data_IF_635113174406
#
_entry.id   IF_635113174406
#
_cell.length_a   1.000
_cell.length_b   1.000
_cell.length_c   1.000
_cell.angle_alpha   90.00
_cell.angle_beta   90.00
_cell.angle_gamma   90.00
#
_symmetry.space_group_name_H-M   'P 1'
#
loop_
_entity.id
_entity.type
_entity.pdbx_description
1 polymer ?
#
# COMPACT_ATOMS: atom_id res chain seq x y z
N UNK A 1 -14.16 21.60 -12.56
CA UNK A 1 -13.39 21.65 -11.51
C UNK A 1 -13.65 20.54 -10.19
N UNK A 2 -13.98 19.34 -10.80
CA UNK A 2 -14.15 18.13 -9.95
C UNK A 2 -12.67 18.13 -8.92
N UNK A 3 -12.74 18.47 -7.83
CA UNK A 3 -11.86 18.06 -6.61
C UNK A 3 -11.71 16.61 -6.39
N UNK A 4 -10.99 15.85 -6.95
CA UNK A 4 -10.64 14.32 -6.67
C UNK A 4 -11.44 13.61 -5.16
N UNK A 5 -11.96 12.76 -5.38
CA UNK A 5 -12.89 12.53 -4.06
C UNK A 5 -12.15 11.63 -3.63
N UNK A 6 -10.97 12.35 -2.67
CA UNK A 6 -10.42 12.07 -1.20
C UNK A 6 -11.55 11.81 -0.56
N UNK A 7 -12.32 10.89 -0.12
CA UNK A 7 -13.00 10.83 1.08
C UNK A 7 -12.84 12.18 1.98
N UNK A 8 -13.68 12.78 1.88
CA UNK A 8 -13.65 14.20 2.92
C UNK A 8 -14.02 13.80 4.39
N UNK A 9 -14.96 12.76 4.59
CA UNK A 9 -15.37 11.62 5.51
C UNK A 9 -13.67 11.33 6.34
N UNK A 10 -12.65 10.97 6.33
CA UNK A 10 -11.41 11.29 6.24
C UNK A 10 -11.03 12.64 7.22
N UNK A 11 -11.84 13.77 6.66
CA UNK A 11 -10.94 14.75 7.79
C UNK A 11 -11.94 15.13 8.92
N UNK A 12 -13.40 14.69 9.10
CA UNK A 12 -13.37 14.65 9.92
C UNK A 12 -13.72 13.84 11.39
N UNK A 13 -12.84 13.11 11.35
CA UNK A 13 -12.36 12.27 11.95
C UNK A 13 -12.60 10.65 12.46
N UNK A 14 -11.82 10.00 12.43
CA UNK A 14 -12.10 8.51 12.45
C UNK A 14 -12.99 8.04 12.97
N UNK A 15 -13.93 7.22 12.67
CA UNK A 15 -14.90 6.68 13.47
C UNK A 15 -14.57 6.62 14.56
N UNK A 16 -15.29 6.45 15.81
CA UNK A 16 -15.03 6.01 16.91
C UNK A 16 -15.18 4.69 17.18
N UNK A 17 -14.46 3.31 16.98
CA UNK A 17 -14.61 2.01 17.73
C UNK A 17 -14.07 1.57 16.13
N UNK A 18 -13.34 1.75 15.50
CA UNK A 18 -12.53 1.38 14.76
C UNK A 18 -11.24 0.96 15.12
N UNK A 19 -10.99 -0.55 15.96
CA UNK A 19 -9.34 -0.82 16.28
C UNK A 19 -8.39 -0.57 15.49
N UNK A 20 -7.47 0.03 15.68
CA UNK A 20 -6.07 0.39 15.16
C UNK A 20 -5.36 -1.38 15.03
N UNK A 21 -5.32 -1.83 13.96
CA UNK A 21 -4.76 -2.92 13.84
C UNK A 21 -3.29 -3.04 14.07
N UNK A 22 -2.66 -4.19 14.90
CA UNK A 22 -1.53 -4.34 14.91
C UNK A 22 -0.80 -5.30 14.71
N UNK A 23 0.73 -5.72 15.53
CA UNK A 23 0.93 -6.73 15.24
C UNK A 23 0.73 -8.19 15.55
N UNK A 24 -0.37 -8.10 16.95
CA UNK A 24 -0.94 -9.21 16.91
C UNK A 24 -1.81 -9.48 16.30
N UNK A 25 -2.57 -8.56 15.16
CA UNK A 25 -3.61 -9.33 14.37
C UNK A 25 -2.75 -9.71 13.04
N UNK A 26 -1.78 -9.50 13.20
CA UNK A 26 -1.16 -9.91 11.68
C UNK A 26 -0.70 -11.41 12.04
N UNK A 27 -0.23 -11.42 13.45
CA UNK A 27 0.09 -12.81 13.58
C UNK A 27 -0.92 -13.78 13.35
N UNK A 28 -2.00 -13.18 13.90
CA UNK A 28 -3.81 -14.11 13.48
C UNK A 28 -3.47 -14.69 12.34
N UNK A 29 -3.46 -13.52 11.04
CA UNK A 29 -3.69 -13.44 9.98
C UNK A 29 -2.68 -14.04 9.42
N UNK A 30 -1.43 -14.69 9.77
CA UNK A 30 -0.40 -15.76 9.20
C UNK A 30 -1.16 -16.85 9.62
N UNK A 31 -1.38 -17.32 10.89
CA UNK A 31 -2.04 -18.56 11.69
C UNK A 31 -3.05 -19.13 10.46
N UNK A 32 -3.65 -18.18 9.34
CA UNK A 32 -4.88 -18.46 8.30
C UNK A 32 -4.59 -19.82 7.45
N UNK A 33 -4.87 -20.87 7.38
CA UNK A 33 -5.26 -21.24 6.43
C UNK A 33 -4.84 -20.79 5.12
N UNK A 34 -3.63 -21.61 4.55
CA UNK A 34 -3.41 -21.43 3.22
C UNK A 34 -2.53 -19.35 3.23
N UNK A 35 -2.09 -19.20 4.42
CA UNK A 35 -1.61 -17.94 4.21
C UNK A 35 -0.08 -17.64 4.24
N UNK A 36 0.56 -17.73 3.46
CA UNK A 36 1.94 -17.62 3.28
C UNK A 36 2.83 -16.64 3.89
N UNK A 37 1.95 -15.21 4.03
CA UNK A 37 2.28 -14.01 4.79
C UNK A 37 1.20 -12.61 5.04
N UNK A 38 1.73 -11.88 5.57
CA UNK A 38 0.72 -10.66 6.08
C UNK A 38 1.43 -9.42 5.92
N UNK A 39 0.80 -8.49 5.80
CA UNK A 39 1.53 -7.37 5.99
C UNK A 39 0.20 -5.86 6.43
N UNK A 40 0.38 -5.05 6.69
CA UNK A 40 -0.83 -3.95 7.67
C UNK A 40 0.15 -2.45 6.74
N UNK A 41 -0.53 -1.91 6.37
CA UNK A 41 -0.36 -1.01 5.62
C UNK A 41 -1.25 0.53 5.42
N UNK A 42 -0.33 1.80 4.90
CA UNK A 42 -1.50 2.74 4.90
C UNK A 42 -0.54 3.25 3.38
N UNK A 43 -2.20 3.95 2.41
CA UNK A 43 -1.86 4.61 1.43
C UNK A 43 -2.14 5.75 0.62
N UNK A 44 -1.60 6.81 0.12
CA UNK A 44 -2.19 7.61 -0.72
C UNK A 44 -2.18 7.91 -2.44
N UNK A 45 -3.01 7.33 -3.58
CA UNK A 45 -2.96 7.31 -4.13
C UNK A 45 -2.75 9.11 -4.91
N UNK A 46 -2.27 9.64 -6.42
CA UNK A 46 -2.36 10.47 -7.04
C UNK A 46 -1.82 11.87 -5.89
N UNK A 47 -0.62 11.63 -5.22
CA UNK A 47 -0.05 12.30 -4.21
C UNK A 47 0.92 13.53 -5.19
N UNK A 48 0.64 14.91 -5.07
CA UNK A 48 1.82 15.68 -5.47
C UNK A 48 2.49 16.71 -4.53
N UNK A 49 2.73 16.25 -3.33
CA UNK A 49 3.32 16.58 -2.26
C UNK A 49 4.91 15.96 -1.98
N UNK A 50 5.20 14.93 -2.69
CA UNK A 50 6.66 14.69 -3.11
C UNK A 50 7.67 15.11 -3.82
N UNK A 51 8.81 15.60 -3.05
CA UNK A 51 9.66 16.38 -3.96
C UNK A 51 11.18 16.19 -3.43
N UNK A 52 11.87 16.39 -4.02
CA UNK A 52 13.71 16.29 -4.27
C UNK A 52 13.50 17.51 -5.02
N UNK A 53 14.29 18.46 -4.19
CA UNK A 53 14.98 19.91 -4.26
C UNK A 53 13.05 20.64 -5.33
N UNK A 54 13.35 20.90 -6.31
CA UNK A 54 12.37 21.44 -7.26
C UNK A 54 11.45 20.04 -7.65
N UNK A 55 11.82 19.58 -7.75
CA UNK A 55 11.00 18.32 -8.95
C UNK A 55 10.35 17.57 -8.24
N UNK A 56 8.60 17.45 -8.53
CA UNK A 56 7.75 16.52 -7.96
C UNK A 56 7.68 15.39 -8.45
N UNK A 57 6.88 14.31 -7.84
CA UNK A 57 6.65 13.15 -8.17
C UNK A 57 5.49 13.42 -8.61
N UNK A 58 4.76 13.78 -9.39
CA UNK A 58 3.49 13.67 -9.88
C UNK A 58 2.96 12.80 -10.07
N UNK A 59 1.81 12.71 -9.35
CA UNK A 59 0.59 11.72 -9.65
C UNK A 59 0.96 10.49 -8.90
N UNK A 60 2.28 10.32 -7.67
CA UNK A 60 2.89 9.32 -7.07
C UNK A 60 1.80 8.71 -6.14
N UNK A 61 2.88 7.38 -5.51
CA UNK A 61 1.71 6.94 -4.40
C UNK A 61 2.51 6.62 -3.37
N UNK A 62 1.88 6.99 -1.94
CA UNK A 62 2.80 7.27 -0.85
C UNK A 62 2.11 5.88 0.25
N UNK A 63 3.10 5.41 0.82
CA UNK A 63 2.65 3.65 1.50
C UNK A 63 3.41 4.34 2.93
N UNK A 64 2.66 4.02 3.43
CA UNK A 64 3.16 3.96 5.17
C UNK A 64 3.29 2.27 5.18
N UNK A 65 4.51 1.38 5.45
CA UNK A 65 4.57 0.09 5.50
C UNK A 65 4.90 -0.78 6.52
N UNK A 66 4.48 -1.66 7.12
CA UNK A 66 5.01 -2.62 8.28
C UNK A 66 6.28 -2.62 7.54
N UNK A 67 7.12 -3.49 8.34
CA UNK A 67 8.53 -4.38 8.12
C UNK A 67 8.33 -5.48 7.29
N UNK A 68 7.06 -6.11 7.30
CA UNK A 68 6.75 -7.01 6.21
C UNK A 68 6.13 -6.95 5.21
N UNK A 69 6.06 -5.67 4.63
CA UNK A 69 5.49 -5.09 3.06
C UNK A 69 5.92 -5.53 2.40
N UNK A 70 7.28 -5.06 1.90
CA UNK A 70 7.58 -5.22 0.97
C UNK A 70 8.18 -6.65 0.90
N UNK A 71 8.64 -7.64 1.53
CA UNK A 71 8.36 -8.75 1.37
C UNK A 71 6.80 -9.60 1.28
N UNK A 72 6.15 -9.31 1.77
CA UNK A 72 4.88 -9.55 1.22
C UNK A 72 4.25 -9.47 -0.24
N UNK A 73 4.45 -8.25 -0.53
CA UNK A 73 4.52 -7.70 -2.15
C UNK A 73 4.95 -8.22 -3.28
N UNK A 74 6.73 -9.30 -2.30
CA UNK A 74 7.50 -9.55 -3.02
C UNK A 74 8.63 -8.33 -3.78
N UNK A 75 8.80 -7.45 -3.81
CA UNK A 75 9.62 -6.60 -4.07
C UNK A 75 10.94 -6.67 -3.74
N UNK A 76 12.03 -6.67 -4.57
CA UNK A 76 13.28 -6.86 -4.24
C UNK A 76 14.13 -5.64 -4.24
N UNK A 77 14.77 -5.76 -3.44
CA UNK A 77 15.84 -3.98 -3.38
C UNK A 77 17.17 -4.27 -4.33
N UNK A 78 16.91 -3.07 -5.04
CA UNK A 78 17.82 -3.28 -6.05
C UNK A 78 18.79 -2.22 -6.04
N UNK A 79 19.16 -1.50 -5.17
CA UNK A 79 19.79 -0.62 -4.23
C UNK A 79 20.13 -0.35 -2.32
N UNK A 80 20.70 -0.92 -1.85
CA UNK A 80 20.97 -0.40 -0.30
C UNK A 80 20.28 -1.50 0.44
N UNK A 81 19.19 -0.89 0.69
CA UNK A 81 18.23 -1.76 1.78
C UNK A 81 16.89 -1.09 2.03
N UNK A 82 16.06 -1.80 2.94
CA UNK A 82 14.87 -1.90 3.33
C UNK A 82 15.23 -1.05 4.38
N UNK A 83 13.61 -1.46 5.24
CA UNK A 83 13.20 -0.95 6.94
C UNK A 83 14.05 -1.97 7.69
N UNK A 84 14.30 -1.63 8.41
CA UNK A 84 14.98 -2.62 9.88
C UNK A 84 14.27 -1.97 10.90
N UNK A 85 14.36 -2.68 11.37
CA UNK A 85 13.63 -2.72 13.19
C UNK A 85 13.82 -1.62 13.65
N UNK A 86 14.79 -0.83 13.80
CA UNK A 86 14.98 0.43 14.16
C UNK A 86 14.70 1.60 13.58
N UNK A 87 14.48 1.30 12.72
CA UNK A 87 14.14 2.44 12.14
C UNK A 87 12.04 2.46 12.42
N UNK A 88 11.78 1.81 12.91
CA UNK A 88 10.48 1.32 13.37
C UNK A 88 10.49 1.91 15.08
N UNK A 89 11.58 1.58 15.86
CA UNK A 89 11.42 1.45 17.14
C UNK A 89 11.56 2.62 17.64
N UNK A 90 12.66 3.94 16.37
CA UNK A 90 13.21 5.38 16.40
C UNK A 90 12.20 5.88 15.65
N UNK A 91 10.95 5.75 15.34
CA UNK A 91 10.47 6.74 14.11
C UNK A 91 11.06 7.43 13.08
N UNK A 92 11.96 6.95 12.76
CA UNK A 92 13.18 7.19 11.44
C UNK A 92 12.19 8.10 10.52
N UNK A 93 12.60 9.31 9.82
CA UNK A 93 12.07 9.38 8.64
C UNK A 93 12.75 9.41 7.78
N UNK A 94 12.74 7.93 7.22
CA UNK A 94 13.52 6.96 6.18
C UNK A 94 12.61 6.75 4.76
N UNK A 95 12.63 6.43 3.95
CA UNK A 95 12.23 6.08 2.66
C UNK A 95 12.59 5.10 1.83
N UNK A 96 11.92 4.39 1.22
CA UNK A 96 12.24 3.82 0.08
C UNK A 96 11.46 3.63 -1.23
N UNK A 97 12.30 3.68 -2.16
CA UNK A 97 11.29 4.23 -3.64
C UNK A 97 11.36 3.43 -4.43
N UNK A 98 10.45 3.15 -5.22
CA UNK A 98 10.64 2.41 -6.26
C UNK A 98 11.28 2.99 -7.61
N UNK A 99 11.63 2.43 -8.83
CA UNK A 99 12.63 2.69 -9.52
C UNK A 99 12.00 3.90 -10.55
N UNK A 100 10.72 3.85 -10.84
CA UNK A 100 10.10 4.98 -11.27
C UNK A 100 10.12 6.28 -10.76
N UNK A 101 9.49 6.13 -9.61
CA UNK A 101 10.20 7.16 -8.46
C UNK A 101 11.36 7.85 -8.78
N UNK A 102 12.20 6.51 -7.86
CA UNK A 102 13.65 7.21 -8.16
C UNK A 102 13.96 8.11 -9.67
N UNK A 103 13.54 7.63 -10.83
CA UNK A 103 13.85 8.10 -12.14
C UNK A 103 13.42 9.50 -12.19
N UNK A 104 12.07 9.64 -11.40
CA UNK A 104 11.59 10.49 -11.76
C UNK A 104 12.09 11.91 -11.14
N UNK A 105 12.09 11.50 -9.67
CA UNK A 105 13.00 12.49 -8.42
C UNK A 105 14.25 12.72 -8.62
N UNK A 106 14.99 11.96 -9.08
CA UNK A 106 16.55 12.12 -8.78
C UNK A 106 17.22 11.74 -10.38
N UNK A 107 16.32 11.39 -11.81
CA UNK A 107 17.24 11.50 -13.11
C UNK A 107 18.29 10.13 -12.91
N UNK A 108 19.28 10.76 -13.07
CA UNK A 108 20.86 9.87 -13.26
C UNK A 108 21.60 9.76 -11.73
N UNK A 109 21.24 10.77 -10.63
CA UNK A 109 21.55 10.67 -9.19
C UNK A 109 21.17 9.29 -8.54
N UNK A 110 22.44 9.19 -7.64
CA UNK A 110 22.29 8.09 -6.80
C UNK A 110 21.04 8.10 -5.36
N UNK A 111 19.79 7.47 -5.95
CA UNK A 111 18.96 8.19 -4.58
C UNK A 111 19.22 7.58 -3.25
N UNK A 112 19.69 7.12 -2.52
CA UNK A 112 20.15 6.61 -1.59
C UNK A 112 21.03 7.68 -0.62
N UNK A 113 20.73 8.43 0.38
CA UNK A 113 21.54 9.28 1.21
C UNK A 113 20.91 10.49 0.64
N UNK A 114 20.22 10.69 0.07
CA UNK A 114 19.27 11.78 -0.05
C UNK A 114 17.79 12.47 0.35
N UNK A 115 17.69 13.77 0.27
CA UNK A 115 16.51 13.79 1.47
C UNK A 115 15.29 14.21 0.67
N UNK A 116 14.51 13.50 1.03
CA UNK A 116 12.91 14.13 -0.14
C UNK A 116 12.38 14.59 0.51
N UNK A 117 11.64 15.39 0.75
CA UNK A 117 10.31 16.11 1.39
C UNK A 117 9.01 15.59 1.17
N UNK A 118 8.13 14.73 2.21
CA UNK A 118 6.61 14.72 2.08
C UNK A 118 5.73 15.79 2.81
N UNK A 119 5.14 15.98 2.08
CA UNK A 119 3.92 17.06 2.26
C UNK A 119 5.18 18.09 3.80
N UNK A 120 5.80 18.54 3.84
CA UNK A 120 6.64 19.52 4.17
C UNK A 120 7.73 18.52 5.22
N UNK A 121 7.34 17.34 5.49
CA UNK A 121 8.64 16.71 6.01
C UNK A 121 9.67 16.25 5.74
N UNK A 122 10.89 15.65 5.98
CA UNK A 122 11.57 15.60 5.32
C UNK A 122 12.74 14.17 5.78
N UNK A 123 12.46 13.49 4.42
CA UNK A 123 12.50 11.84 4.74
C UNK A 123 14.03 11.35 3.76
N UNK A 124 14.83 10.42 4.34
CA UNK A 124 16.21 10.43 3.80
C UNK A 124 16.01 9.06 2.93
N UNK A 125 16.36 9.30 2.05
CA UNK A 125 15.95 7.50 1.02
C UNK A 125 17.14 6.54 1.20
N UNK A 126 16.89 5.83 1.70
CA UNK A 126 17.77 4.30 2.21
C UNK A 126 18.12 3.02 1.23
N UNK A 127 16.86 2.85 0.28
CA UNK A 127 17.01 2.09 -0.85
C UNK A 127 15.85 2.34 -1.57
N UNK A 128 16.19 1.59 -3.05
CA UNK A 128 15.19 1.45 -4.06
C UNK A 128 15.28 0.07 -4.65
N UNK A 129 13.96 -0.15 -4.20
CA UNK A 129 13.25 -1.34 -4.99
C UNK A 129 12.82 -1.39 -6.49
N UNK A 130 12.34 -2.70 -6.85
CA UNK A 130 12.06 -2.95 -7.77
C UNK A 130 11.02 -4.15 -7.92
N UNK A 131 9.69 -4.32 -8.62
CA UNK A 131 8.99 -5.34 -8.57
C UNK A 131 9.69 -7.35 -9.02
N UNK A 132 9.77 -7.99 -8.36
CA UNK A 132 10.03 -9.18 -9.06
C UNK A 132 9.67 -9.64 -10.34
N UNK A 133 9.92 -9.91 -11.11
CA UNK A 133 9.90 -10.59 -12.26
C UNK A 133 8.64 -12.01 -12.06
N UNK A 134 9.40 -12.57 -11.09
CA UNK A 134 8.41 -13.63 -10.14
C UNK A 134 7.00 -13.43 -9.80
N UNK A 135 6.93 -12.37 -9.60
CA UNK A 135 5.76 -12.25 -8.59
C UNK A 135 4.54 -11.02 -10.20
N UNK A 136 3.61 -11.97 -9.85
CA UNK A 136 2.43 -11.64 -9.79
C UNK A 136 1.84 -10.19 -9.14
N UNK A 137 1.46 -9.15 -9.72
CA UNK A 137 1.37 -8.14 -8.78
C UNK A 137 0.11 -8.17 -7.39
N UNK A 138 -0.06 -7.91 -6.69
CA UNK A 138 -0.84 -7.37 -5.26
C UNK A 138 -1.68 -6.48 -5.66
N UNK A 139 -2.86 -7.05 -6.66
CA UNK A 139 -4.16 -5.61 -6.38
C UNK A 139 -4.79 -6.12 -5.70
N UNK A 140 -5.36 -4.91 -5.10
CA UNK A 140 -6.65 -4.53 -3.61
C UNK A 140 -7.87 -4.00 -4.13
N UNK A 141 -7.89 -3.48 -5.43
CA UNK A 141 -8.82 -3.37 -6.23
C UNK A 141 -9.05 -3.11 -7.72
N UNK A 142 -10.06 -2.84 -8.22
CA UNK A 142 -10.18 -2.54 -9.65
C UNK A 142 -9.77 -1.34 -9.90
N UNK A 143 -9.28 0.18 -9.12
CA UNK A 143 -8.72 0.93 -9.38
C UNK A 143 -7.32 0.43 -9.43
N UNK A 144 -6.92 -0.11 -8.17
CA UNK A 144 -5.17 -0.57 -8.51
C UNK A 144 -4.61 -1.64 -9.78
N UNK A 145 -5.94 -2.25 -10.22
CA UNK A 145 -5.72 -2.97 -11.26
C UNK A 145 -5.41 -1.63 -12.99
N UNK A 146 -6.65 -1.16 -12.38
CA UNK A 146 -6.26 -0.33 -14.04
C UNK A 146 -5.06 0.45 -13.73
N UNK A 147 -4.76 1.29 -12.32
CA UNK A 147 -3.29 1.87 -11.98
C UNK A 147 -2.31 0.53 -12.54
N UNK A 148 -2.35 -0.14 -12.24
CA UNK A 148 -1.09 -1.05 -12.64
C UNK A 148 -0.79 -1.26 -14.12
N UNK A 149 -1.86 -1.08 -14.97
CA UNK A 149 -2.21 -1.27 -16.16
C UNK A 149 -1.61 0.01 -17.09
N UNK A 150 -1.69 0.96 -16.28
CA UNK A 150 -1.31 2.45 -16.83
C UNK A 150 0.37 2.16 -16.23
N UNK A 151 1.29 2.79 -16.95
CA UNK A 151 2.37 3.12 -16.55
C UNK A 151 2.59 3.61 -14.71
N UNK A 152 3.20 2.99 -13.97
CA UNK A 152 3.33 3.63 -12.61
C UNK A 152 3.77 4.99 -12.61
N UNK A 153 3.05 5.82 -11.70
CA UNK A 153 3.65 6.68 -11.73
C UNK A 153 5.16 7.63 -10.66
N UNK A 154 5.17 6.04 -10.23
CA UNK A 154 6.11 5.77 -9.21
C UNK A 154 5.31 5.85 -7.34
N UNK A 155 5.94 5.03 -6.52
CA UNK A 155 5.94 4.46 -5.18
C UNK A 155 7.21 5.17 -4.45
N UNK A 156 7.05 6.01 -3.33
CA UNK A 156 7.28 5.91 -1.95
C UNK A 156 7.21 5.24 -0.89
N UNK A 157 7.92 4.77 -0.11
CA UNK A 157 6.89 3.72 1.29
C UNK A 157 8.12 4.55 2.12
N UNK A 158 7.54 4.32 3.10
CA UNK A 158 7.97 5.04 4.48
C UNK A 158 7.61 4.12 5.71
N UNK A 159 8.25 3.89 6.90
CA UNK A 159 7.58 3.21 7.68
C UNK A 159 6.27 3.96 8.25
N UNK A 160 5.40 2.85 8.54
CA UNK A 160 3.52 2.90 8.88
C UNK A 160 3.74 4.00 10.14
N UNK A 161 4.94 3.57 11.20
CA UNK A 161 5.12 4.26 12.56
C UNK A 161 5.13 6.05 12.44
N UNK A 162 5.80 6.32 10.71
CA UNK A 162 5.83 7.69 10.60
C UNK A 162 4.24 8.13 10.19
N UNK A 163 3.24 7.22 9.56
CA UNK A 163 1.98 8.40 9.09
C UNK A 163 1.75 9.52 9.70
N UNK A 164 1.32 9.05 11.26
CA UNK A 164 1.14 10.36 11.81
C UNK A 164 1.52 11.61 11.63
N UNK A 165 3.22 11.77 11.68
CA UNK A 165 4.31 12.81 11.37
C UNK A 165 3.83 13.23 10.00
N UNK A 166 3.07 12.58 9.09
CA UNK A 166 3.50 13.18 7.42
C UNK A 166 1.68 13.93 7.45
N UNK A 167 0.59 12.56 8.36
CA UNK A 167 -0.76 13.39 8.27
C UNK A 167 -1.42 13.58 9.25
N UNK A 168 -0.53 13.60 10.74
CA UNK A 168 -1.16 14.06 11.96
C UNK A 168 -2.40 13.50 13.04
N UNK A 169 -2.34 12.33 12.32
CA UNK A 169 -3.29 11.34 12.67
C UNK A 169 -3.41 9.72 12.34
N UNK A 170 -3.74 9.44 13.64
CA UNK A 170 -3.83 7.36 13.16
C UNK A 170 -5.17 7.21 12.77
N UNK A 171 -5.31 6.25 11.25
CA UNK A 171 -5.49 6.36 10.30
C UNK A 171 -6.45 4.59 10.30
N UNK A 172 -6.93 4.06 10.08
CA UNK A 172 -7.27 2.58 9.76
C UNK A 172 -6.23 1.68 9.00
N UNK A 173 -5.83 0.63 9.21
CA UNK A 173 -4.65 0.41 8.28
C UNK A 173 -5.57 -0.75 7.25
N UNK A 174 -4.53 -1.30 6.09
CA UNK A 174 -5.09 -2.05 5.10
C UNK A 174 -4.55 -3.20 5.63
N UNK A 175 -4.68 -4.40 5.00
CA UNK A 175 -4.35 -5.69 5.14
C UNK A 175 -4.22 -6.25 3.91
N UNK A 176 -2.56 -6.55 2.89
CA UNK A 176 -2.23 -7.11 2.56
C UNK A 176 -1.84 -8.77 2.87
N UNK A 177 -2.20 -9.61 1.97
CA UNK A 177 -2.14 -10.98 2.07
C UNK A 177 -1.27 -11.56 1.41
N UNK A 178 -0.02 -12.52 1.54
CA UNK A 178 0.38 -13.35 -0.08
C UNK A 178 -0.89 -14.86 0.78
N UNK A 179 -1.28 -15.29 -0.36
CA UNK A 179 -1.34 -16.90 -0.53
C UNK A 179 -0.66 -17.78 -1.14
N UNK A 180 -0.57 -19.08 -0.50
CA UNK A 180 0.56 -20.09 -0.98
C UNK A 180 -0.49 -20.83 -2.54
N UNK A 181 -1.67 -20.56 -3.09
CA UNK A 181 -2.09 -20.56 -4.26
C UNK A 181 -3.06 -19.29 -4.62
N UNK A 182 -3.50 -19.47 -5.52
CA UNK A 182 -3.78 -18.61 -6.43
C UNK A 182 -5.32 -19.06 -6.26
N UNK A 183 -5.73 -20.05 -6.45
CA UNK A 183 -7.09 -20.31 -5.73
C UNK A 183 -7.63 -20.62 -4.50
N UNK A 184 -7.07 -20.29 -3.64
CA UNK A 184 -6.86 -19.85 -2.29
C UNK A 184 -7.37 -18.64 -2.11
N UNK A 185 -7.30 -17.82 -2.98
CA UNK A 185 -7.65 -16.29 -2.44
C UNK A 185 -8.97 -15.88 -2.25
N UNK A 186 -10.00 -16.38 -3.20
CA UNK A 186 -11.52 -16.52 -2.62
C UNK A 186 -11.47 -16.22 -1.11
N UNK A 187 -11.27 -17.68 -0.52
CA UNK A 187 -11.54 -17.96 0.39
C UNK A 187 -10.81 -17.82 1.56
N UNK A 188 -9.48 -16.68 1.48
CA UNK A 188 -8.77 -16.63 2.42
C UNK A 188 -9.25 -15.30 2.61
N UNK A 189 -9.71 -14.72 1.30
CA UNK A 189 -9.97 -13.07 1.57
C UNK A 189 -11.49 -13.09 2.64
N UNK A 190 -12.75 -14.04 2.20
CA UNK A 190 -13.66 -13.95 2.87
C UNK A 190 -13.14 -14.46 4.69
N UNK A 191 -12.23 -15.27 4.94
CA UNK A 191 -12.25 -15.56 5.93
C UNK A 191 -11.71 -14.55 6.76
N UNK A 192 -10.65 -13.44 6.07
CA UNK A 192 -9.25 -12.75 6.73
C UNK A 192 -10.67 -11.40 7.08
N UNK A 193 -11.25 -10.81 6.01
CA UNK A 193 -12.49 -9.96 6.17
C UNK A 193 -13.53 -10.34 7.24
N UNK A 194 -13.83 -11.64 7.85
CA UNK A 194 -14.50 -12.19 9.05
C UNK A 194 -13.48 -11.84 10.00
N UNK A 195 -12.67 -12.22 9.91
CA UNK A 195 -11.56 -12.01 11.00
C UNK A 195 -11.45 -10.68 11.98
N UNK A 196 -11.38 -9.42 10.46
CA UNK A 196 -10.99 -8.21 10.93
C UNK A 196 -12.30 -7.52 11.69
N UNK A 197 -13.72 -8.10 10.45
CA UNK A 197 -14.78 -7.71 11.65
C UNK A 197 -15.46 -8.33 12.75
N UNK A 198 -14.88 -9.24 12.88
CA UNK A 198 -15.24 -9.50 14.34
C UNK A 198 -14.79 -9.17 15.34
N UNK A 199 -13.15 -8.19 15.18
CA UNK A 199 -13.17 -7.15 16.10
C UNK A 199 -13.82 -5.54 15.58
N UNK A 200 -14.09 -5.15 15.33
CA UNK A 200 -14.81 -4.27 14.90
C UNK A 200 -16.00 -4.13 15.92
N UNK A 201 -16.22 -3.10 16.94
CA UNK A 201 -16.95 -2.30 17.32
C UNK A 201 -18.37 -1.60 17.06
N UNK A 202 -18.01 -1.41 15.24
CA UNK A 202 -19.08 -0.42 14.77
C UNK A 202 -19.82 -1.12 13.88
N UNK A 203 -21.45 -0.54 14.47
CA UNK A 203 -23.01 -1.38 14.22
C UNK A 203 -23.04 -0.39 12.35
N UNK A 204 -22.18 -0.28 11.71
CA UNK A 204 -22.73 0.49 10.36
C UNK A 204 -22.11 -0.32 9.29
N UNK A 205 -22.57 -1.34 8.33
CA UNK A 205 -22.40 -2.06 7.47
C UNK A 205 -21.44 -1.78 6.60
N UNK A 206 -21.13 -0.45 6.51
CA UNK A 206 -20.53 0.66 5.49
C UNK A 206 -19.25 0.86 5.61
N UNK A 207 -18.97 0.66 7.20
CA UNK A 207 -17.67 0.72 7.58
C UNK A 207 -16.90 -0.39 8.03
N UNK A 208 -17.47 -2.07 7.70
CA UNK A 208 -16.75 -3.16 7.54
C UNK A 208 -15.92 -3.39 6.52
N UNK A 209 -14.73 -4.42 6.78
CA UNK A 209 -13.50 -4.56 6.08
C UNK A 209 -14.75 -5.64 5.00
N UNK A 210 -14.13 -5.31 3.66
CA UNK A 210 -14.60 -6.25 2.42
C UNK A 210 -13.18 -7.02 1.73
N UNK A 211 -13.36 -8.42 1.39
CA UNK A 211 -12.36 -9.23 0.68
C UNK A 211 -12.66 -8.40 -0.86
N UNK A 212 -11.25 -8.13 -0.93
CA UNK A 212 -11.74 -8.24 -2.28
C UNK A 212 -10.67 -8.74 -3.35
N UNK A 213 -11.07 -9.38 -4.49
CA UNK A 213 -10.50 -11.10 -5.35
C UNK A 213 -10.22 -10.39 -6.63
N UNK A 214 -9.23 -10.47 -6.75
CA UNK A 214 -8.31 -9.68 -8.27
C UNK A 214 -8.67 -10.67 -9.45
N UNK A 215 -8.74 -11.77 -8.87
CA UNK A 215 -8.47 -13.08 -9.58
C UNK A 215 -10.30 -12.88 -10.61
N UNK A 216 -11.30 -12.73 -9.57
CA UNK A 216 -12.77 -12.47 -10.26
C UNK A 216 -12.90 -11.25 -10.98
N UNK A 217 -12.25 -10.23 -10.26
CA UNK A 217 -12.17 -9.19 -10.74
C UNK A 217 -12.00 -9.13 -12.04
N UNK A 218 -10.76 -9.23 -12.63
CA UNK A 218 -9.84 -9.51 -13.69
C UNK A 218 -10.61 -10.70 -14.71
N UNK A 219 -11.66 -11.93 -14.16
CA UNK A 219 -12.57 -12.42 -15.09
C UNK A 219 -13.26 -11.78 -15.48
N UNK A 220 -13.99 -11.29 -14.87
CA UNK A 220 -14.90 -9.66 -14.90
C UNK A 220 -14.63 -9.17 -15.97
N UNK A 221 -13.72 -8.43 -16.18
CA UNK A 221 -12.63 -7.60 -17.05
C UNK A 221 -12.77 -7.94 -18.29
N UNK A 222 -12.34 -9.26 -18.61
CA UNK A 222 -12.14 -10.03 -19.74
C UNK A 222 -13.46 -10.35 -20.72
N UNK A 223 -14.37 -10.81 -19.35
CA UNK A 223 -15.96 -11.37 -20.27
C UNK A 223 -16.27 -10.04 -21.04
N UNK A 224 -15.89 -8.86 -20.41
CA UNK A 224 -16.66 -7.77 -20.85
C UNK A 224 -15.46 -6.78 -21.52
N UNK A 225 -14.52 -7.24 -21.97
CA UNK A 225 -13.87 -7.24 -22.83
C UNK A 225 -14.30 -7.63 -24.39
N UNK A 226 -14.05 -9.16 -23.97
CA UNK A 226 -14.54 -10.31 -24.74
C UNK A 226 -16.40 -9.79 -25.80
N UNK A 227 -17.19 -9.74 -24.73
CA UNK A 227 -18.55 -9.41 -25.12
C UNK A 227 -18.60 -8.19 -25.89
N UNK A 228 -17.29 -6.83 -25.36
CA UNK A 228 -17.29 -5.95 -26.73
C UNK A 228 -17.17 -6.07 -27.99
N UNK A 229 -15.65 -7.19 -27.87
CA UNK A 229 -14.96 -7.61 -29.07
C UNK A 229 -16.09 -8.10 -30.29
N UNK A 230 -17.29 -8.66 -29.82
CA UNK A 230 -18.17 -9.70 -30.18
C UNK A 230 -19.59 -8.96 -30.82
N UNK A 231 -19.67 -7.49 -31.25
CA UNK A 231 -20.03 -6.55 -31.51
C UNK A 231 -19.85 -6.26 -32.37
#
# INVERSE_FOLDING_TARGET
>A
TESGNYPAEMEYGIPKGIPVLDDAMREQLVELSHVKDASLYMSRTQVDYIYYNSTVLSGGQLIGADSHYLGTCGYVMKRWRGFTESDYEKYRKVAVVDSVAADSLFGNENPVGKTIDIKGEPFIVVGVIEESTAFSPVINSVEDYYTYMQESSGAVYVPKVTWPIIYQYDEPENVILRVKSTDDMTRVGKKTADLLNENLSVSDDTMKYKAEDLLEQAKEIQELSDSTNSM
#
